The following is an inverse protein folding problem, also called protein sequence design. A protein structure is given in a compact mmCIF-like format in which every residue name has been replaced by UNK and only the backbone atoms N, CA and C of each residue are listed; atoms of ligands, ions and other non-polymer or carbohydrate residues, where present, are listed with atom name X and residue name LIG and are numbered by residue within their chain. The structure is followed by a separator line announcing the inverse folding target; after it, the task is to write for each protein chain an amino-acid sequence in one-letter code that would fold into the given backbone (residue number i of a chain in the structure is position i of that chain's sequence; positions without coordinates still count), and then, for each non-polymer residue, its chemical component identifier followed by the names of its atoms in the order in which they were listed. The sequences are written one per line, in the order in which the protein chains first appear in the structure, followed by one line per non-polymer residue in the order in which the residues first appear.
data_IF_327705687906
#
_entry.id   IF_327705687906
#
_cell.length_a   1.000
_cell.length_b   1.000
_cell.length_c   1.000
_cell.angle_alpha   90.00
_cell.angle_beta   90.00
_cell.angle_gamma   90.00
#
_symmetry.space_group_name_H-M   'P 1'
#
loop_
_entity.id
_entity.type
_entity.pdbx_description
1 polymer ?
#
# COMPACT_ATOMS: atom_id res chain seq x y z
N UNK A 1 43.14 84.17 15.66
CA UNK A 1 43.51 85.16 15.98
C UNK A 1 42.46 86.11 15.46
N UNK A 2 42.62 87.77 15.74
CA UNK A 2 41.85 88.82 15.72
C UNK A 2 41.65 89.02 14.27
N UNK A 3 40.44 89.43 14.09
CA UNK A 3 39.84 90.38 12.94
C UNK A 3 40.51 91.56 12.94
N UNK A 4 40.96 91.71 11.35
CA UNK A 4 40.75 93.29 10.79
C UNK A 4 40.49 93.39 9.42
N UNK A 5 39.65 94.25 8.89
CA UNK A 5 39.21 93.83 7.25
C UNK A 5 39.68 95.02 6.48
N UNK A 6 40.20 94.92 5.38
CA UNK A 6 40.31 95.76 4.00
C UNK A 6 40.20 94.78 2.56
N UNK A 7 40.63 95.28 1.75
CA UNK A 7 39.84 94.94 0.35
C UNK A 7 41.15 93.98 -0.24
N UNK A 8 40.56 92.86 -1.04
CA UNK A 8 41.77 91.92 -2.06
C UNK A 8 42.41 91.67 -1.21
N UNK A 9 42.47 90.14 -0.73
CA UNK A 9 42.93 89.01 -0.86
C UNK A 9 44.63 88.94 -0.32
N UNK A 10 44.52 88.26 0.91
CA UNK A 10 45.61 87.91 1.76
C UNK A 10 45.39 86.61 2.81
N UNK A 11 46.14 85.31 2.90
CA UNK A 11 46.35 84.11 3.47
C UNK A 11 47.59 83.61 3.81
N UNK A 12 47.90 82.29 4.76
CA UNK A 12 46.97 81.72 5.25
C UNK A 12 47.78 81.26 6.42
N UNK A 13 47.36 79.87 7.12
CA UNK A 13 48.01 79.09 7.91
C UNK A 13 48.23 79.43 9.64
N UNK A 14 47.91 77.75 9.92
CA UNK A 14 47.96 76.57 10.21
C UNK A 14 47.32 75.74 11.23
N UNK A 15 46.41 74.54 11.64
CA UNK A 15 45.96 73.63 11.96
C UNK A 15 45.97 74.05 13.35
N UNK A 16 44.69 73.08 13.92
CA UNK A 16 44.91 71.77 15.02
C UNK A 16 43.72 71.57 15.68
N UNK A 17 43.33 70.76 15.53
CA UNK A 17 42.62 68.85 15.46
C UNK A 17 41.71 69.28 16.60
N UNK A 18 40.15 68.51 16.06
CA UNK A 18 39.24 67.54 16.37
C UNK A 18 38.00 67.85 17.58
N UNK A 19 36.98 68.14 16.65
CA UNK A 19 35.79 67.77 17.04
C UNK A 19 34.30 67.32 16.80
N UNK A 20 34.50 66.17 15.70
CA UNK A 20 33.55 65.73 14.92
C UNK A 20 32.56 64.81 16.09
N UNK A 21 31.76 65.64 15.94
CA UNK A 21 30.23 64.76 16.42
C UNK A 21 29.85 63.67 16.12
N UNK A 22 29.97 62.54 16.43
CA UNK A 22 29.04 61.40 15.85
C UNK A 22 27.95 61.26 15.99
N UNK A 23 27.07 61.74 15.19
CA UNK A 23 25.82 61.29 15.10
C UNK A 23 25.46 60.45 14.61
N UNK A 24 25.00 59.41 15.24
CA UNK A 24 24.51 57.55 15.20
C UNK A 24 23.07 57.90 15.07
N UNK A 25 22.87 57.70 13.56
CA UNK A 25 21.62 57.61 13.00
C UNK A 25 21.13 56.18 13.45
N UNK A 26 20.29 55.58 13.99
CA UNK A 26 19.81 54.04 14.08
C UNK A 26 18.92 53.87 12.56
N UNK A 27 19.59 53.41 11.91
CA UNK A 27 18.57 52.47 11.03
C UNK A 27 17.61 51.94 11.77
N UNK A 28 16.34 51.58 11.76
CA UNK A 28 15.88 50.51 12.31
C UNK A 28 15.20 49.66 10.92
N UNK A 29 15.59 49.26 10.66
CA UNK A 29 15.50 48.21 9.59
C UNK A 29 14.47 47.23 10.28
N UNK A 30 12.76 47.97 10.08
CA UNK A 30 11.70 47.06 10.21
C UNK A 30 11.60 45.88 9.22
N UNK A 31 12.06 44.77 10.20
CA UNK A 31 12.06 43.14 9.45
C UNK A 31 9.91 43.06 9.29
N UNK A 32 8.97 43.00 8.52
CA UNK A 32 8.20 42.58 8.50
C UNK A 32 8.56 41.25 8.65
N UNK A 33 8.17 40.22 8.88
CA UNK A 33 7.86 39.25 9.29
C UNK A 33 6.11 38.91 8.73
N UNK A 34 6.47 38.76 7.54
CA UNK A 34 5.46 38.16 6.26
C UNK A 34 5.12 36.60 6.81
N UNK A 35 4.47 36.35 7.97
CA UNK A 35 3.42 35.24 8.59
C UNK A 35 2.95 34.84 7.25
N UNK A 36 3.30 33.92 6.40
CA UNK A 36 2.59 33.05 5.28
C UNK A 36 2.08 31.74 5.96
N UNK A 37 0.55 32.28 6.14
CA UNK A 37 -0.17 31.07 7.10
C UNK A 37 -0.30 30.10 6.00
N UNK A 38 1.11 29.08 6.52
CA UNK A 38 0.63 27.66 6.30
C UNK A 38 -0.77 27.15 5.87
N UNK A 39 -1.95 26.90 5.18
CA UNK A 39 -2.66 26.36 5.08
C UNK A 39 -2.33 24.99 5.95
N UNK A 40 -3.44 24.98 6.89
CA UNK A 40 -4.13 24.33 8.07
C UNK A 40 -4.13 22.61 7.04
N UNK A 41 -3.39 21.88 6.85
CA UNK A 41 -3.44 20.79 6.33
C UNK A 41 -4.58 19.92 6.68
N UNK A 42 -6.11 20.27 5.77
CA UNK A 42 -7.35 19.59 6.28
C UNK A 42 -6.80 18.11 6.49
N UNK A 43 -7.13 17.42 7.70
CA UNK A 43 -7.40 16.08 7.66
C UNK A 43 -7.35 14.71 6.61
N UNK A 44 -6.80 14.31 6.41
CA UNK A 44 -7.21 13.40 5.38
C UNK A 44 -8.77 13.00 5.22
N UNK A 45 -9.32 12.65 4.01
CA UNK A 45 -10.29 11.73 3.57
C UNK A 45 -10.24 10.31 4.13
N UNK A 46 -11.44 9.69 4.51
CA UNK A 46 -11.13 8.24 5.12
C UNK A 46 -12.38 7.83 3.83
N UNK A 47 -12.25 7.28 2.62
CA UNK A 47 -12.79 6.49 1.99
C UNK A 47 -12.66 5.09 1.97
N UNK A 48 -13.73 4.33 2.12
CA UNK A 48 -13.88 2.83 2.55
C UNK A 48 -14.84 2.39 1.06
N UNK A 49 -13.90 1.09 0.71
CA UNK A 49 -14.64 0.17 -0.41
C UNK A 49 -15.22 -0.81 0.07
N UNK A 50 -15.93 -1.46 -0.58
CA UNK A 50 -16.35 -2.92 -0.31
C UNK A 50 -15.82 -3.83 -0.70
N UNK A 51 -16.64 -5.01 -0.76
CA UNK A 51 -16.06 -5.99 -1.55
C UNK A 51 -15.49 -6.14 -2.73
N UNK A 52 -14.68 -6.91 -3.57
CA UNK A 52 -13.78 -6.80 -4.75
C UNK A 52 -13.96 -7.70 -5.66
N UNK A 53 -13.91 -8.83 -5.05
CA UNK A 53 -13.85 -10.51 -5.81
C UNK A 53 -13.16 -10.72 -7.28
N UNK A 54 -11.82 -9.93 -6.86
CA UNK A 54 -11.11 -10.45 -7.93
C UNK A 54 -10.82 -9.46 -8.91
N UNK A 55 -11.99 -8.32 -9.76
CA UNK A 55 -13.21 -7.24 -10.32
C UNK A 55 -11.59 -6.26 -9.95
N UNK A 56 -10.47 -6.49 -10.43
CA UNK A 56 -9.21 -5.85 -10.98
C UNK A 56 -9.44 -4.59 -11.85
N UNK A 57 -10.34 -4.56 -13.04
CA UNK A 57 -10.45 -3.13 -13.89
C UNK A 57 -11.37 -2.30 -13.11
N UNK A 58 -12.12 -2.88 -12.28
CA UNK A 58 -13.54 -2.16 -11.84
C UNK A 58 -12.86 -1.38 -10.33
N UNK A 59 -11.96 -1.76 -9.82
CA UNK A 59 -11.09 -1.76 -8.64
C UNK A 59 -9.97 -0.48 -8.96
N UNK A 60 -9.33 -0.96 -9.80
CA UNK A 60 -8.68 0.34 -10.77
C UNK A 60 -8.89 1.60 -11.04
N UNK A 61 -10.10 1.66 -11.68
CA UNK A 61 -11.08 2.17 -12.22
C UNK A 61 -11.73 3.34 -11.30
N UNK A 62 -12.10 2.59 -9.58
CA UNK A 62 -12.71 3.25 -8.86
C UNK A 62 -11.82 4.29 -7.88
N UNK A 63 -10.41 3.67 -7.74
CA UNK A 63 -9.49 4.00 -7.00
C UNK A 63 -8.84 5.40 -7.53
N UNK A 64 -8.54 5.22 -9.39
CA UNK A 64 -8.29 6.56 -9.78
C UNK A 64 -9.92 7.81 -9.92
N UNK A 65 -11.18 6.95 -9.50
CA UNK A 65 -12.09 8.08 -10.01
C UNK A 65 -12.42 8.38 -8.30
N UNK A 66 -11.59 7.93 -7.19
CA UNK A 66 -11.71 8.48 -6.48
C UNK A 66 -10.36 9.34 -5.91
N UNK A 67 -9.53 9.37 -7.21
CA UNK A 67 -8.03 10.40 -6.59
C UNK A 67 -7.15 9.64 -5.64
N UNK A 68 -7.37 8.37 -5.59
CA UNK A 68 -6.45 7.70 -4.56
C UNK A 68 -5.14 7.14 -5.34
N UNK A 69 -5.40 6.59 -6.71
CA UNK A 69 -4.34 6.37 -7.41
C UNK A 69 -4.53 7.17 -8.66
N UNK A 70 -3.26 7.23 -9.61
CA UNK A 70 -2.80 7.76 -10.46
C UNK A 70 -2.72 6.55 -11.88
N UNK A 71 -3.09 7.07 -13.55
CA UNK A 71 -2.95 6.36 -14.49
C UNK A 71 -2.27 4.91 -14.49
N UNK A 72 -1.04 5.22 -13.78
CA UNK A 72 -0.13 3.61 -13.69
C UNK A 72 -0.56 2.87 -12.05
N UNK A 73 -1.56 3.62 -11.72
CA UNK A 73 -1.77 2.76 -10.33
C UNK A 73 -0.78 2.79 -9.08
N UNK A 74 -0.50 3.91 -9.19
CA UNK A 74 0.60 4.37 -8.10
C UNK A 74 0.18 5.42 -6.90
N UNK A 75 0.05 5.42 -6.02
CA UNK A 75 -0.64 5.97 -4.75
C UNK A 75 -0.71 7.65 -4.86
N UNK A 76 -2.05 8.75 -4.66
CA UNK A 76 -1.58 9.95 -5.39
C UNK A 76 -2.58 10.72 -4.37
N UNK A 77 -3.41 9.76 -3.16
CA UNK A 77 -4.26 10.17 -1.93
C UNK A 77 -3.47 10.70 -0.93
N UNK A 78 -2.40 11.40 -1.10
CA UNK A 78 -1.14 12.10 0.00
C UNK A 78 -1.52 11.24 1.48
N UNK A 79 -2.32 12.01 2.60
CA UNK A 79 -2.62 11.86 3.29
C UNK A 79 -3.59 11.18 3.54
N UNK A 80 -4.77 10.76 2.86
CA UNK A 80 -5.93 10.11 2.77
C UNK A 80 -5.83 8.91 3.19
N UNK A 81 -7.20 8.37 3.97
CA UNK A 81 -7.01 6.74 4.46
C UNK A 81 -8.14 5.94 3.51
N UNK A 82 -7.55 4.92 2.71
CA UNK A 82 -8.16 3.84 1.92
C UNK A 82 -8.46 2.58 3.06
N UNK A 83 -10.24 2.47 3.24
CA UNK A 83 -10.59 1.10 4.33
C UNK A 83 -10.66 0.39 2.43
N UNK A 84 -10.50 -1.07 3.10
CA UNK A 84 -10.96 -1.96 1.95
C UNK A 84 -11.52 -2.98 3.03
N UNK A 85 -12.58 -3.52 3.04
CA UNK A 85 -13.58 -3.91 4.10
C UNK A 85 -13.49 -5.26 4.07
N UNK A 86 -12.33 -6.01 3.29
CA UNK A 86 -12.41 -7.69 2.96
C UNK A 86 -13.19 -7.73 1.99
N UNK A 87 -13.29 -9.61 1.84
CA UNK A 87 -13.88 -10.02 0.54
C UNK A 87 -13.51 -9.95 -0.77
N UNK A 88 -11.69 -9.25 -0.77
CA UNK A 88 -11.25 -9.39 -2.40
C UNK A 88 -11.00 -10.64 -2.92
N UNK A 89 -10.87 -11.35 -2.36
CA UNK A 89 -10.61 -13.31 -2.82
C UNK A 89 -12.05 -14.03 -3.64
N UNK A 90 -11.73 -14.60 -4.16
CA UNK A 90 -12.68 -15.65 -5.13
C UNK A 90 -13.38 -15.05 -6.08
N UNK A 91 -14.46 -15.83 -6.66
CA UNK A 91 -15.55 -15.80 -7.93
C UNK A 91 -14.32 -14.59 -9.22
N UNK A 92 -13.92 -13.95 -9.10
CA UNK A 92 -13.12 -12.94 -10.08
C UNK A 92 -11.86 -13.44 -10.17
N UNK A 93 -10.89 -13.39 -11.58
CA UNK A 93 -9.97 -14.04 -11.90
C UNK A 93 -8.90 -13.34 -11.75
N UNK A 94 -9.15 -11.69 -10.79
CA UNK A 94 -8.30 -10.83 -11.27
C UNK A 94 -7.69 -11.03 -9.72
N UNK A 95 -7.92 -12.02 -8.90
CA UNK A 95 -7.64 -12.21 -7.02
C UNK A 95 -5.94 -11.90 -6.74
N UNK A 96 -4.89 -12.34 -7.69
CA UNK A 96 -3.48 -12.11 -7.69
C UNK A 96 -3.64 -10.71 -7.90
N UNK A 97 -3.75 -10.25 -8.89
CA UNK A 97 -3.67 -8.57 -8.94
C UNK A 97 -4.16 -7.41 -8.37
N UNK A 98 -5.73 -7.83 -7.35
CA UNK A 98 -6.34 -6.90 -6.40
C UNK A 98 -5.12 -7.20 -5.20
N UNK A 99 -4.88 -8.32 -4.77
CA UNK A 99 -3.67 -8.77 -3.70
C UNK A 99 -2.48 -7.95 -3.86
N UNK A 100 -1.71 -7.81 -5.20
CA UNK A 100 -0.56 -7.46 -5.34
C UNK A 100 -0.91 -6.20 -5.36
N UNK A 101 -1.75 -5.54 -5.70
CA UNK A 101 -2.16 -3.65 -5.95
C UNK A 101 -2.07 -3.29 -4.76
N UNK A 102 -2.66 -4.16 -3.31
CA UNK A 102 -2.67 -3.66 -2.40
C UNK A 102 -1.96 -3.62 -1.50
N UNK A 103 -1.13 -4.42 -1.33
CA UNK A 103 0.39 -4.73 -0.82
C UNK A 103 1.19 -3.66 -0.91
N UNK A 104 1.42 -3.39 -2.58
CA UNK A 104 1.81 -2.15 -2.46
C UNK A 104 1.42 -0.76 -2.62
N UNK A 105 0.02 -0.31 -2.44
CA UNK A 105 -0.51 0.59 -2.07
C UNK A 105 -0.61 0.97 -0.58
N UNK A 106 -0.35 -0.24 0.24
CA UNK A 106 0.15 0.15 1.96
C UNK A 106 1.48 0.29 2.23
N UNK A 107 2.53 0.42 0.91
CA UNK A 107 3.45 0.68 1.25
C UNK A 107 3.76 2.46 0.83
N UNK A 108 2.83 2.46 -0.32
CA UNK A 108 3.14 3.69 -1.33
C UNK A 108 2.11 5.08 -0.19
N UNK A 109 1.16 4.25 0.48
CA UNK A 109 0.40 5.14 1.01
C UNK A 109 1.43 5.93 2.40
N UNK A 110 1.61 5.01 3.09
CA UNK A 110 2.34 5.25 4.23
C UNK A 110 3.51 6.23 4.11
N UNK A 111 4.21 5.89 3.15
CA UNK A 111 5.57 6.78 2.47
C UNK A 111 4.86 8.30 2.19
N UNK A 112 3.67 8.54 1.45
CA UNK A 112 3.11 10.00 1.17
C UNK A 112 2.66 10.03 2.94
N UNK A 113 2.68 9.39 3.99
CA UNK A 113 1.82 10.20 5.04
C UNK A 113 0.28 10.27 5.03
N UNK A 114 -0.13 8.88 4.40
CA UNK A 114 -2.04 8.25 4.51
C UNK A 114 -1.44 7.06 4.33
N UNK A 115 -2.43 6.56 4.92
CA UNK A 115 -3.40 4.44 5.03
C UNK A 115 -3.55 4.08 4.40
N UNK A 116 -3.72 2.70 4.15
CA UNK A 116 -4.44 1.62 3.37
C UNK A 116 -4.30 0.82 4.57
N UNK A 117 -5.72 0.43 4.56
CA UNK A 117 -6.50 -0.66 5.68
C UNK A 117 -6.67 -1.23 5.34
N UNK A 118 -6.51 -2.98 5.37
CA UNK A 118 -7.08 -4.18 4.53
C UNK A 118 -7.78 -4.86 5.75
N UNK A 119 -8.99 -4.82 5.94
CA UNK A 119 -10.25 -5.78 6.79
C UNK A 119 -9.85 -7.37 6.20
N UNK A 120 -9.87 -8.24 7.26
CA UNK A 120 -10.45 -9.72 7.06
C UNK A 120 -11.95 -9.54 6.65
N UNK A 121 -12.06 -10.02 5.30
CA UNK A 121 -13.76 -10.38 5.39
C UNK A 121 -13.89 -11.80 5.26
N UNK A 122 -14.77 -12.79 5.54
CA UNK A 122 -14.99 -13.81 5.31
C UNK A 122 -14.63 -14.84 3.71
N UNK A 123 -14.47 -14.33 2.82
CA UNK A 123 -13.48 -15.35 1.46
C UNK A 123 -11.52 -15.20 1.83
N UNK A 124 -11.06 -14.11 2.53
CA UNK A 124 -9.80 -14.25 2.70
C UNK A 124 -9.97 -15.33 3.49
N UNK A 125 -11.14 -15.46 4.87
CA UNK A 125 -10.78 -15.89 6.04
C UNK A 125 -11.09 -17.83 5.02
N UNK A 126 -11.47 -18.23 4.21
CA UNK A 126 -11.97 -19.16 3.38
C UNK A 126 -10.78 -19.62 2.66
N UNK A 127 -10.56 -18.59 2.08
CA UNK A 127 -9.11 -19.27 1.16
C UNK A 127 -7.69 -19.57 2.20
N UNK A 128 -7.60 -18.61 3.36
CA UNK A 128 -6.62 -19.35 4.49
C UNK A 128 -6.66 -20.56 5.46
N UNK A 129 -8.09 -20.99 5.07
CA UNK A 129 -8.70 -22.43 5.69
C UNK A 129 -8.29 -23.51 4.35
N UNK A 130 -8.46 -22.74 3.21
CA UNK A 130 -8.46 -23.96 1.80
C UNK A 130 -9.18 -24.39 1.97
N UNK A 131 -10.39 -23.25 2.06
CA UNK A 131 -12.02 -23.42 1.68
C UNK A 131 -12.62 -22.85 0.32
N UNK A 132 -12.34 -23.67 -0.74
CA UNK A 132 -12.64 -22.85 -2.34
C UNK A 132 -13.64 -23.05 -2.61
N UNK A 133 -15.19 -22.77 -1.75
CA UNK A 133 -16.11 -23.14 -2.09
C UNK A 133 -16.76 -22.46 -3.22
N UNK A 134 -16.57 -20.96 -3.19
CA UNK A 134 -16.36 -19.61 -4.33
C UNK A 134 -15.22 -19.38 -4.87
N UNK A 135 -14.72 -20.40 -5.05
CA UNK A 135 -13.03 -20.27 -6.33
C UNK A 135 -13.63 -21.05 -7.13
N UNK A 136 -13.43 -20.45 -8.47
CA UNK A 136 -13.55 -21.31 -9.97
C UNK A 136 -12.37 -21.36 -10.55
N UNK A 137 -12.40 -22.75 -11.29
CA UNK A 137 -10.97 -22.95 -12.20
C UNK A 137 -10.22 -21.79 -13.09
N UNK A 138 -11.12 -20.72 -13.17
CA UNK A 138 -10.63 -19.67 -14.32
C UNK A 138 -9.81 -18.89 -13.45
N UNK A 139 -10.23 -18.54 -11.85
CA UNK A 139 -9.49 -18.13 -11.01
C UNK A 139 -7.86 -18.86 -10.25
N UNK A 140 -8.17 -20.64 -10.06
CA UNK A 140 -6.99 -20.99 -9.89
C UNK A 140 -6.14 -21.11 -11.20
N UNK A 141 -6.66 -21.05 -12.45
CA UNK A 141 -5.75 -21.25 -13.76
C UNK A 141 -4.94 -19.59 -14.04
N UNK A 142 -4.82 -18.84 -12.79
CA UNK A 142 -4.29 -17.78 -12.89
C UNK A 142 -2.84 -17.83 -11.48
N UNK A 143 -3.25 -18.84 -11.26
CA UNK A 143 -1.87 -19.46 -10.00
C UNK A 143 -0.93 -20.09 -10.77
N UNK A 144 -1.53 -21.04 -11.52
CA UNK A 144 -0.94 -22.05 -12.03
C UNK A 144 0.64 -21.71 -12.98
N UNK A 145 1.98 -23.00 -12.34
CA UNK A 145 2.84 -22.61 -12.93
C UNK A 145 2.93 -23.65 -14.19
N UNK A 146 4.28 -23.17 -14.51
CA UNK A 146 4.82 -24.12 -15.96
C UNK A 146 5.19 -25.61 -15.66
N UNK A 147 4.97 -25.62 -13.72
CA UNK A 147 5.30 -26.89 -13.17
C UNK A 147 3.90 -27.53 -13.04
N UNK A 148 2.81 -26.82 -13.39
CA UNK A 148 1.43 -27.08 -12.44
C UNK A 148 0.77 -28.45 -12.83
N UNK A 149 1.16 -29.12 -14.14
CA UNK A 149 1.11 -30.27 -14.53
C UNK A 149 1.30 -31.57 -13.77
N UNK A 150 3.14 -31.18 -14.03
CA UNK A 150 3.86 -32.63 -13.04
C UNK A 150 3.94 -32.23 -10.98
N UNK A 151 3.18 -31.47 -10.86
CA UNK A 151 3.02 -30.86 -9.32
C UNK A 151 1.85 -31.77 -9.00
N UNK A 152 0.16 -31.46 -9.96
CA UNK A 152 -0.90 -32.17 -9.96
C UNK A 152 -0.16 -33.90 -9.69
N UNK A 153 0.39 -34.42 -11.30
CA UNK A 153 1.01 -35.91 -10.92
C UNK A 153 1.65 -36.36 -9.32
N UNK A 154 2.20 -35.50 -9.39
CA UNK A 154 3.01 -36.65 -8.04
C UNK A 154 2.16 -35.94 -6.28
N UNK A 155 1.29 -34.83 -6.69
CA UNK A 155 0.11 -34.80 -5.37
C UNK A 155 -0.48 -35.72 -5.42
N UNK A 156 -0.82 -36.45 -6.70
CA UNK A 156 -1.92 -37.44 -6.79
C UNK A 156 -1.33 -39.32 -5.92
N UNK A 157 -0.19 -38.89 -6.27
CA UNK A 157 0.94 -40.29 -5.27
C UNK A 157 0.63 -39.81 -3.95
N UNK A 158 0.92 -38.79 -3.85
CA UNK A 158 0.95 -38.31 -2.19
C UNK A 158 -0.51 -38.37 -1.76
N UNK A 159 -1.72 -38.21 -2.46
CA UNK A 159 -3.29 -38.38 -2.01
C UNK A 159 -3.45 -40.03 -2.08
N UNK A 160 -3.05 -41.06 -3.04
CA UNK A 160 -2.86 -42.42 -2.93
C UNK A 160 -2.07 -42.49 -1.28
N UNK A 161 -0.59 -42.56 -1.18
CA UNK A 161 0.05 -42.87 0.18
C UNK A 161 -1.14 -42.10 1.41
N UNK A 162 -1.79 -41.16 1.19
CA UNK A 162 -2.42 -40.41 2.61
C UNK A 162 -3.84 -41.35 2.53
N UNK A 163 -3.95 -41.52 1.92
CA UNK A 163 -5.59 -42.49 1.63
C UNK A 163 -5.50 -43.68 2.07
N UNK A 164 -4.34 -44.95 1.89
CA UNK A 164 -4.24 -45.94 2.60
C UNK A 164 -3.95 -45.51 3.79
N UNK A 165 -3.13 -45.06 4.22
CA UNK A 165 -2.63 -44.35 6.08
C UNK A 165 -3.78 -44.43 6.70
N UNK A 166 -4.68 -43.45 5.81
CA UNK A 166 -6.40 -43.10 6.72
C UNK A 166 -7.14 -44.33 6.51
N UNK A 167 -6.74 -45.27 5.37
CA UNK A 167 -7.62 -46.43 5.36
C UNK A 167 -7.45 -47.40 6.90
N UNK A 168 -6.39 -47.27 6.81
CA UNK A 168 -5.91 -48.37 8.21
C UNK A 168 -6.01 -47.56 9.34
N UNK A 169 -6.16 -46.56 9.47
CA UNK A 169 -6.78 -45.42 10.54
C UNK A 169 -8.29 -45.58 10.94
N UNK A 170 -9.22 -45.46 9.92
CA UNK A 170 -10.40 -45.43 9.58
C UNK A 170 -11.18 -46.84 9.36
N UNK A 171 -10.65 -48.11 8.88
CA UNK A 171 -11.19 -49.50 8.68
C UNK A 171 -12.28 -48.96 7.85
N UNK A 172 -13.72 -49.65 8.28
CA UNK A 172 -14.92 -49.66 7.28
C UNK A 172 -15.36 -48.14 7.32
N UNK A 173 -14.39 -47.20 7.90
CA UNK A 173 -15.19 -45.97 7.35
C UNK A 173 -14.59 -45.19 6.55
N UNK A 174 -13.47 -45.61 5.96
CA UNK A 174 -12.26 -45.15 4.91
C UNK A 174 -13.29 -44.87 3.63
N UNK A 175 -13.17 -43.66 2.86
CA UNK A 175 -14.05 -43.72 1.94
C UNK A 175 -12.75 -44.40 0.85
N UNK A 176 -13.60 -45.12 -0.17
CA UNK A 176 -12.58 -45.53 -1.69
C UNK A 176 -11.71 -44.01 -2.04
N UNK A 177 -10.44 -44.81 -2.58
CA UNK A 177 -9.81 -43.26 -3.24
C UNK A 177 -10.48 -43.26 -4.73
N UNK A 178 -10.38 -41.36 -4.87
CA UNK A 178 -10.83 -41.25 -6.43
C UNK A 178 -9.80 -41.44 -7.17
N UNK A 179 -10.33 -42.27 -8.21
CA UNK A 179 -9.51 -42.28 -9.41
C UNK A 179 -8.76 -40.97 -10.12
N UNK A 180 -7.54 -41.53 -10.66
CA UNK A 180 -7.04 -40.33 -11.48
C UNK A 180 -7.86 -39.53 -11.68
N UNK A 181 -8.43 -39.58 -12.89
CA UNK A 181 -9.43 -38.58 -13.45
C UNK A 181 -10.33 -37.95 -12.44
N UNK A 182 -10.94 -38.26 -11.70
CA UNK A 182 -12.06 -37.62 -10.62
C UNK A 182 -11.34 -36.86 -9.94
N UNK A 183 -10.02 -37.33 -9.59
CA UNK A 183 -8.81 -36.40 -8.92
C UNK A 183 -8.32 -35.18 -9.38
N UNK A 184 -7.96 -35.62 -10.55
CA UNK A 184 -7.24 -34.37 -11.70
C UNK A 184 -8.76 -33.49 -12.37
N UNK A 185 -9.76 -33.14 -12.14
CA UNK A 185 -11.32 -33.05 -12.76
C UNK A 185 -11.37 -31.87 -11.59
N UNK A 186 -11.36 -32.30 -10.11
CA UNK A 186 -11.44 -31.45 -8.75
C UNK A 186 -10.64 -31.06 -8.41
N UNK A 187 -9.00 -30.89 -8.84
CA UNK A 187 -8.06 -30.32 -8.45
C UNK A 187 -7.45 -30.01 -9.75
N UNK A 188 -7.41 -29.06 -10.55
CA UNK A 188 -7.90 -28.06 -12.05
C UNK A 188 -5.74 -27.64 -11.57
N UNK A 189 -5.40 -27.30 -13.06
CA UNK A 189 -4.56 -26.40 -12.59
C UNK A 189 -4.03 -25.04 -12.18
N UNK A 190 -3.55 -24.78 -11.13
CA UNK A 190 -3.43 -23.71 -10.09
C UNK A 190 -3.61 -24.11 -9.12
N UNK A 191 -4.80 -25.06 -8.81
CA UNK A 191 -5.01 -25.60 -6.96
C UNK A 191 -3.90 -25.31 -6.42
N UNK A 192 -2.77 -26.46 -6.78
CA UNK A 192 -1.81 -26.17 -6.03
C UNK A 192 -1.08 -25.01 -5.29
N UNK A 193 -0.92 -24.13 -6.34
CA UNK A 193 -0.13 -23.01 -6.39
C UNK A 193 -0.87 -21.89 -5.34
N UNK A 194 -2.51 -22.09 -5.61
CA UNK A 194 -3.42 -21.13 -5.25
C UNK A 194 -3.22 -21.40 -3.72
N UNK A 195 -3.01 -22.68 -3.29
CA UNK A 195 -3.36 -23.20 -1.42
C UNK A 195 -1.60 -22.69 -1.32
N UNK A 196 -0.06 -23.05 -2.22
CA UNK A 196 0.63 -22.54 -1.43
C UNK A 196 0.94 -21.22 -1.37
N UNK A 197 0.28 -20.41 -2.17
CA UNK A 197 0.42 -18.77 -2.13
C UNK A 197 -0.81 -18.30 -1.04
N UNK A 198 -2.11 -18.96 -0.18
CA UNK A 198 -2.61 -18.56 1.20
C UNK A 198 -2.54 -19.61 1.89
N UNK A 199 -1.50 -20.33 1.67
CA UNK A 199 -0.52 -21.56 2.61
C UNK A 199 0.01 -20.44 3.84
N UNK A 200 0.07 -20.79 4.87
CA UNK A 200 0.87 -19.78 6.30
C UNK A 200 2.53 -19.38 5.91
N UNK A 201 2.90 -20.06 5.10
CA UNK A 201 4.37 -19.68 4.23
C UNK A 201 4.50 -19.27 2.61
N UNK A 202 2.82 -18.49 2.35
CA UNK A 202 2.66 -18.40 1.31
C UNK A 202 2.50 -16.48 1.05
N UNK A 203 3.09 -15.93 -0.07
CA UNK A 203 2.79 -14.08 0.14
C UNK A 203 1.57 -13.70 0.52
N UNK A 204 0.74 -14.59 0.37
CA UNK A 204 -1.04 -13.74 0.44
C UNK A 204 -1.21 -13.95 1.66
N UNK A 205 -0.69 -15.78 1.85
CA UNK A 205 -1.45 -16.13 3.45
C UNK A 205 -0.74 -15.51 4.47
N UNK A 206 0.83 -14.88 4.44
CA UNK A 206 1.24 -14.55 5.70
C UNK A 206 1.23 -12.87 5.68
N UNK A 207 0.32 -12.38 4.69
CA UNK A 207 0.18 -10.88 4.24
C UNK A 207 -1.43 -10.91 5.00
N UNK A 208 -1.98 -11.35 4.26
CA UNK A 208 -3.73 -11.55 5.56
C UNK A 208 -3.46 -11.84 6.60
N UNK A 209 -2.69 -13.05 7.18
CA UNK A 209 -2.54 -13.23 8.68
C UNK A 209 -2.16 -11.87 9.55
N UNK A 210 -1.28 -10.82 8.35
CA UNK A 210 -1.33 -9.65 9.27
C UNK A 210 -2.71 -8.83 9.63
N UNK A 211 -3.18 -9.09 8.53
CA UNK A 211 -4.75 -7.83 8.82
C UNK A 211 -5.48 -8.07 9.92
N UNK A 212 -5.87 -6.85 10.63
CA UNK A 212 -7.21 -7.01 11.18
C UNK A 212 -8.44 -7.78 10.78
N UNK A 213 -9.18 -8.16 11.63
CA UNK A 213 -10.66 -7.99 11.61
C UNK A 213 -11.53 -7.01 11.91
N UNK A 214 -11.27 -5.98 12.32
CA UNK A 214 -11.72 -4.67 13.19
C UNK A 214 -10.81 -3.71 12.95
N UNK A 215 -11.04 -2.48 12.21
CA UNK A 215 -9.91 -1.41 12.45
C UNK A 215 -10.83 -0.49 13.03
N UNK A 216 -9.89 0.88 13.26
CA UNK A 216 -10.62 1.85 14.27
C UNK A 216 -9.90 2.79 13.32
N UNK A 217 -10.94 3.94 12.30
CA UNK A 217 -10.32 5.20 12.00
C UNK A 217 -11.13 6.79 12.41
#
# INVERSE_FOLDING_TARGET
MSLRHAGETVSITHDVRSGTRWVRRLCVSGLLLVSVATPSAQPGRIVAVGDVHGAIGEFRALLQTLELTDADQGWIGGQDTLVQTGDLTDRGTGVRAVLDLLMRLETEAAEAGGEVIVVLGNHETMSLMANLRDTTPELLARFAGPDSTSRRAAAYEDYLALTAERADALGPLAPDALSRDEWMDTHPPGFLEYLDAFGPDGPYGRWLRSKPIVARV
#
